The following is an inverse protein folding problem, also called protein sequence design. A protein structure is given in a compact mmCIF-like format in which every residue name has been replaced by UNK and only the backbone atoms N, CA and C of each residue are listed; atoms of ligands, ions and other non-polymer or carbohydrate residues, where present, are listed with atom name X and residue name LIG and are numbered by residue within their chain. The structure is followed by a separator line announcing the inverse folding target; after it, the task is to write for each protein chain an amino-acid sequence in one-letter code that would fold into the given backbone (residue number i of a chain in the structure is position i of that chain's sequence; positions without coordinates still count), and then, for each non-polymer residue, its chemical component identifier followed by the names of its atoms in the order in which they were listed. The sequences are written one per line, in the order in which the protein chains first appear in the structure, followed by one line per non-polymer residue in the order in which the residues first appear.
data_IF_343356106028
#
_entry.id   IF_343356106028
#
_cell.length_a   1.000
_cell.length_b   1.000
_cell.length_c   1.000
_cell.angle_alpha   90.00
_cell.angle_beta   90.00
_cell.angle_gamma   90.00
#
_symmetry.space_group_name_H-M   'P 1'
#
loop_
_entity.id
_entity.type
_entity.pdbx_description
1 polymer ?
#
# COMPACT_ATOMS: atom_id res chain seq x y z
N UNK A 1 15.91 11.92 -12.91
CA UNK A 1 14.51 12.21 -12.36
C UNK A 1 14.96 11.62 -10.93
N UNK A 2 13.70 12.49 -10.11
CA UNK A 2 13.65 12.51 -8.33
C UNK A 2 12.81 11.22 -8.37
N UNK A 3 13.64 10.36 -7.40
CA UNK A 3 13.33 9.56 -6.54
C UNK A 3 12.76 10.02 -5.12
N UNK A 4 11.64 9.66 -4.29
CA UNK A 4 11.99 9.84 -3.37
C UNK A 4 10.98 8.96 -2.48
N UNK A 5 11.27 8.78 -0.78
CA UNK A 5 10.30 7.86 -0.34
C UNK A 5 9.12 8.11 -0.05
N UNK A 6 8.31 7.48 -0.48
CA UNK A 6 6.61 8.22 -0.23
C UNK A 6 6.31 6.53 0.69
N UNK A 7 5.08 7.42 1.85
CA UNK A 7 4.68 6.58 2.59
C UNK A 7 3.08 6.38 2.54
N UNK A 8 2.59 4.96 1.98
CA UNK A 8 1.30 5.09 1.89
C UNK A 8 0.74 4.44 2.86
N UNK A 9 -0.52 4.69 3.00
CA UNK A 9 -1.33 4.19 4.23
C UNK A 9 -2.34 3.28 3.69
N UNK A 10 -2.86 2.35 4.26
CA UNK A 10 -3.85 1.71 3.53
C UNK A 10 -4.26 1.24 4.70
N UNK A 11 -6.58 1.05 4.42
CA UNK A 11 -7.15 0.52 5.23
C UNK A 11 -7.53 -0.23 4.19
N UNK A 12 -7.80 -1.94 4.65
CA UNK A 12 -8.02 -2.93 3.73
C UNK A 12 -8.73 -3.55 4.83
N UNK A 13 -9.51 -4.64 4.12
CA UNK A 13 -10.73 -5.61 5.23
C UNK A 13 -9.29 -6.57 5.65
N UNK A 14 -9.93 -7.25 7.15
CA UNK A 14 -9.32 -8.34 7.75
C UNK A 14 -9.76 -9.05 7.23
N UNK A 15 -9.21 -9.98 6.21
CA UNK A 15 -9.81 -11.17 5.75
C UNK A 15 -8.59 -12.03 5.31
N UNK A 16 -8.55 -13.34 5.64
CA UNK A 16 -7.72 -14.02 5.60
C UNK A 16 -6.59 -14.24 3.89
N UNK A 17 -5.81 -13.67 3.68
CA UNK A 17 -5.05 -13.58 2.23
C UNK A 17 -4.87 -12.28 1.58
N UNK A 18 -5.75 -11.22 2.24
CA UNK A 18 -5.79 -9.93 1.70
C UNK A 18 -4.56 -9.51 1.40
N UNK A 19 -3.81 -9.34 2.56
CA UNK A 19 -2.16 -8.92 2.90
C UNK A 19 -1.47 -9.95 1.93
N UNK A 20 -1.39 -10.41 1.59
CA UNK A 20 -0.81 -11.57 0.81
C UNK A 20 -0.75 -11.07 -0.84
N UNK A 21 -1.97 -10.82 -1.13
CA UNK A 21 -2.32 -10.35 -2.38
C UNK A 21 -2.15 -8.87 -2.71
N UNK A 22 -2.56 -7.92 -1.39
CA UNK A 22 -1.27 -6.57 -1.32
C UNK A 22 -0.23 -6.47 -1.77
N UNK A 23 0.77 -7.40 -0.91
CA UNK A 23 1.73 -7.84 -0.98
C UNK A 23 2.73 -7.84 -2.41
N UNK A 24 1.84 -8.67 -2.80
CA UNK A 24 2.21 -9.78 -4.01
C UNK A 24 2.19 -8.53 -5.34
N UNK A 25 0.57 -8.08 -5.33
CA UNK A 25 -0.19 -6.76 -6.06
C UNK A 25 1.57 -5.72 -6.37
N UNK A 26 2.07 -5.49 -5.23
CA UNK A 26 3.02 -4.60 -5.66
C UNK A 26 4.19 -4.98 -5.58
N UNK A 27 4.65 -6.33 -4.96
CA UNK A 27 5.98 -6.68 -5.21
C UNK A 27 6.14 -7.47 -6.87
N UNK A 28 4.94 -7.72 -7.01
CA UNK A 28 5.05 -8.46 -8.17
C UNK A 28 5.47 -7.71 -9.72
N UNK A 29 5.26 -5.94 -9.78
CA UNK A 29 5.36 -5.17 -10.77
C UNK A 29 6.81 -4.42 -10.36
N UNK A 30 8.23 -4.91 -9.56
CA UNK A 30 8.84 -4.94 -9.32
C UNK A 30 9.26 -3.43 -8.99
N UNK A 31 8.12 -2.78 -7.99
CA UNK A 31 8.27 -1.36 -7.14
C UNK A 31 9.21 -2.00 -5.84
N UNK A 32 10.14 -1.04 -5.42
CA UNK A 32 10.99 -1.08 -4.59
C UNK A 32 10.55 -0.54 -3.30
N UNK A 33 9.62 -0.97 -2.56
CA UNK A 33 9.56 -1.73 -1.05
C UNK A 33 10.28 -1.24 -0.55
N UNK A 34 10.32 -0.48 0.40
CA UNK A 34 11.49 0.04 1.59
C UNK A 34 11.07 -0.62 2.96
N UNK A 35 9.81 -0.43 3.50
CA UNK A 35 9.29 -0.68 4.48
C UNK A 35 8.01 -1.82 4.34
N UNK A 36 7.29 -2.16 5.26
CA UNK A 36 5.92 -2.97 5.28
C UNK A 36 5.87 -2.88 6.66
N UNK A 37 4.32 -2.60 7.22
CA UNK A 37 4.10 -1.92 8.71
C UNK A 37 2.62 -2.54 8.42
N UNK A 38 2.53 -4.16 9.09
CA UNK A 38 0.61 -3.96 9.22
C UNK A 38 0.44 -3.82 10.86
N UNK A 39 -0.97 -3.17 10.71
CA UNK A 39 -1.39 -3.32 12.16
C UNK A 39 -2.58 -3.07 12.42
N UNK A 40 -3.31 -3.42 13.53
CA UNK A 40 -4.84 -3.55 13.92
C UNK A 40 -5.25 -2.43 13.59
N UNK A 41 -6.40 -1.79 13.55
CA UNK A 41 -7.96 -0.84 13.95
C UNK A 41 -8.43 -0.59 15.31
N UNK A 42 -8.84 0.04 15.38
CA UNK A 42 -10.29 -0.17 16.18
C UNK A 42 -11.24 -0.47 16.20
N UNK A 43 -11.71 -1.15 14.51
CA UNK A 43 -12.77 -1.72 13.93
C UNK A 43 -11.65 -3.03 13.62
N UNK A 44 -12.37 -4.21 14.09
CA UNK A 44 -11.63 -5.58 14.17
C UNK A 44 -11.26 -6.24 12.64
N UNK A 45 -12.25 -5.31 12.08
CA UNK A 45 -12.78 -6.17 10.42
C UNK A 45 -11.75 -5.43 9.23
N UNK A 46 -10.89 -4.18 10.12
CA UNK A 46 -10.17 -3.49 9.29
C UNK A 46 -8.80 -3.51 10.08
N UNK A 47 -8.07 -3.66 8.95
CA UNK A 47 -6.44 -3.57 9.06
C UNK A 47 -5.87 -2.37 8.18
N UNK A 48 -4.28 -1.81 8.95
CA UNK A 48 -4.04 -0.71 8.46
C UNK A 48 -2.39 -1.22 7.95
N UNK A 49 -2.42 -0.98 7.05
CA UNK A 49 -0.98 -0.97 6.21
C UNK A 49 0.01 0.32 5.82
N UNK A 50 1.32 -0.01 6.65
CA UNK A 50 2.02 1.50 6.19
C UNK A 50 2.96 0.71 5.11
N UNK A 51 3.07 1.29 3.91
CA UNK A 51 3.72 0.92 2.89
C UNK A 51 5.04 2.17 2.21
N UNK A 52 6.43 1.47 2.95
CA UNK A 52 7.59 2.92 2.05
C UNK A 52 7.97 2.21 0.75
N UNK A 53 7.59 3.31 0.15
CA UNK A 53 7.86 3.07 -1.28
C UNK A 53 8.59 3.90 -2.02
N UNK A 54 10.10 3.51 -2.38
CA UNK A 54 10.90 4.25 -2.93
C UNK A 54 10.50 4.45 -4.90
N UNK A 55 10.25 5.42 -5.03
CA UNK A 55 9.73 5.62 -6.63
C UNK A 55 9.60 7.39 -7.06
N UNK A 56 9.17 7.99 -8.00
CA UNK A 56 9.19 9.01 -8.88
C UNK A 56 7.27 8.83 -8.46
N UNK A 57 7.00 9.82 -8.47
CA UNK A 57 5.45 10.76 -8.25
C UNK A 57 4.52 9.64 -9.25
N UNK A 58 4.96 9.51 -10.67
CA UNK A 58 4.31 8.63 -11.79
C UNK A 58 4.45 6.89 -10.87
N UNK A 59 5.54 6.55 -10.94
CA UNK A 59 5.22 5.09 -10.45
C UNK A 59 4.17 5.31 -9.13
N UNK A 60 4.55 6.31 -7.81
CA UNK A 60 3.83 5.92 -6.78
C UNK A 60 2.01 5.99 -7.19
N UNK A 61 2.04 7.09 -8.03
CA UNK A 61 0.53 7.14 -8.58
C UNK A 61 0.17 5.95 -8.86
N UNK A 62 1.00 5.07 -9.74
CA UNK A 62 0.41 4.07 -10.71
C UNK A 62 -0.56 2.97 -9.81
N UNK A 63 0.83 2.97 -8.26
CA UNK A 63 0.60 1.86 -7.29
C UNK A 63 -0.76 2.17 -6.70
N UNK A 64 -1.10 3.70 -6.34
CA UNK A 64 -2.37 3.96 -5.45
C UNK A 64 -3.54 3.21 -6.84
N UNK A 65 -3.12 4.04 -7.81
CA UNK A 65 -4.48 3.19 -8.71
C UNK A 65 -4.57 1.92 -8.56
N UNK A 66 -3.37 0.68 -8.19
CA UNK A 66 -4.22 -0.09 -8.50
C UNK A 66 -4.30 -0.59 -7.47
N UNK A 67 -3.72 0.03 -5.97
CA UNK A 67 -5.00 -0.28 -4.81
C UNK A 67 -6.01 0.00 -4.56
N UNK A 68 -6.75 0.90 -5.19
CA UNK A 68 -7.82 1.80 -5.02
C UNK A 68 -8.64 0.58 -6.17
N UNK A 69 -8.25 -0.36 -7.13
CA UNK A 69 -9.13 -0.94 -7.84
C UNK A 69 -9.12 -2.29 -7.26
N UNK A 70 -8.33 -2.39 -6.13
CA UNK A 70 -8.76 -3.63 -5.12
C UNK A 70 -9.72 -3.86 -4.35
N UNK A 71 -10.63 -5.04 -4.46
CA UNK A 71 -12.08 -4.74 -3.65
C UNK A 71 -12.09 -4.55 -2.32
N UNK A 72 -10.84 -5.02 -1.26
CA UNK A 72 -10.56 -5.28 -0.56
C UNK A 72 -9.91 -4.45 0.20
N UNK A 73 -9.76 -3.11 -0.61
CA UNK A 73 -8.75 -1.80 -0.30
C UNK A 73 -10.22 -0.80 0.18
N UNK A 74 -10.03 -0.31 1.12
CA UNK A 74 -11.24 0.74 1.98
C UNK A 74 -10.68 1.98 1.38
N UNK A 75 -9.44 2.14 1.49
CA UNK A 75 -9.20 3.89 1.55
C UNK A 75 -7.44 3.84 1.40
N UNK A 76 -6.68 4.34 0.46
CA UNK A 76 -5.65 5.00 0.42
C UNK A 76 -5.14 5.87 -0.09
N UNK A 77 -3.94 6.32 1.15
CA UNK A 77 -3.57 7.71 1.27
C UNK A 77 -1.99 7.60 0.57
N UNK A 78 -1.50 8.91 1.08
CA UNK A 78 0.15 8.64 0.47
C UNK A 78 0.97 9.81 0.86
N UNK A 79 1.95 10.30 1.23
CA UNK A 79 2.41 11.43 1.61
C UNK A 79 4.14 11.07 1.51
N UNK A 80 4.81 11.99 0.88
CA UNK A 80 5.79 11.84 0.41
C UNK A 80 6.87 12.35 1.89
N UNK A 81 7.98 11.81 2.13
CA UNK A 81 8.99 12.02 3.18
C UNK A 81 10.36 12.60 2.40
#
# INVERSE_FOLDING_TARGET
MNEHIHRLSCYVENKPGVLARIVGLISGRGYNIQTLNVGPTEDGTVSRMRIDVLGTERVVNQIILQLRNCVNVIEVTSRRR
#
